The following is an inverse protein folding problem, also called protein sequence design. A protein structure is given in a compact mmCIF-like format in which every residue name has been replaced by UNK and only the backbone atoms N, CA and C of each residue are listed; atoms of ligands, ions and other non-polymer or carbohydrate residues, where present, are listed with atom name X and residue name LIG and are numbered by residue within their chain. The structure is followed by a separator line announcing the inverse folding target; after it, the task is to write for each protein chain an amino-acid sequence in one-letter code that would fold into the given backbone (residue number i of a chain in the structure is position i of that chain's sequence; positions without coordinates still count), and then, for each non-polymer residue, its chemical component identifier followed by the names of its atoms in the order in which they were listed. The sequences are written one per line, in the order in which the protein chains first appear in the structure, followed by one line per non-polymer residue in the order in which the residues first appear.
data_IF_318789771007
#
_entry.id   IF_318789771007
#
_cell.length_a   1.000
_cell.length_b   1.000
_cell.length_c   1.000
_cell.angle_alpha   90.00
_cell.angle_beta   90.00
_cell.angle_gamma   90.00
#
_symmetry.space_group_name_H-M   'P 1'
#
loop_
_entity.id
_entity.type
_entity.pdbx_description
1 polymer ?
#
# COMPACT_ATOMS: atom_id res chain seq x y z
N UNK A 1 -13.96 -2.28 -21.38
CA UNK A 1 -13.67 -2.45 -19.84
C UNK A 1 -13.09 -3.83 -19.99
N UNK A 2 -11.52 -3.58 -19.83
CA UNK A 2 -10.51 -3.74 -19.53
C UNK A 2 -10.49 -4.91 -18.46
N UNK A 3 -10.24 -6.49 -18.39
CA UNK A 3 -10.20 -7.31 -17.17
C UNK A 3 -9.73 -6.42 -16.43
N UNK A 4 -10.30 -6.53 -15.16
CA UNK A 4 -9.44 -6.28 -13.55
C UNK A 4 -9.92 -7.73 -12.67
N UNK A 5 -8.34 -7.79 -12.14
CA UNK A 5 -8.89 -9.46 -11.75
C UNK A 5 -8.42 -8.61 -10.26
N UNK A 6 -9.13 -8.69 -9.26
CA UNK A 6 -8.56 -8.91 -7.64
C UNK A 6 -7.62 -10.04 -7.35
N UNK A 7 -6.29 -9.89 -6.43
CA UNK A 7 -6.16 -11.39 -6.73
C UNK A 7 -5.58 -11.51 -4.93
N UNK A 8 -5.86 -10.23 -3.67
CA UNK A 8 -5.56 -10.49 -2.98
C UNK A 8 -6.17 -9.10 -2.09
N UNK A 9 -7.47 -9.57 -1.48
CA UNK A 9 -8.49 -9.18 -0.39
C UNK A 9 -8.37 -9.28 1.26
N UNK A 10 -8.21 -8.17 2.38
CA UNK A 10 -8.04 -8.03 3.30
C UNK A 10 -8.51 -7.54 4.13
N UNK A 11 -9.63 -7.87 5.13
CA UNK A 11 -11.01 -6.93 5.68
C UNK A 11 -11.72 -6.34 5.08
N UNK A 12 -12.31 -7.18 4.14
CA UNK A 12 -13.63 -6.52 3.63
C UNK A 12 -13.13 -5.39 2.43
N UNK A 13 -12.30 -5.87 1.92
CA UNK A 13 -11.79 -4.45 0.71
C UNK A 13 -11.06 -3.54 1.50
N UNK A 14 -10.81 -3.22 2.86
CA UNK A 14 -9.82 -2.32 3.66
C UNK A 14 -8.20 -2.37 2.99
N UNK A 15 -8.19 -3.48 2.09
CA UNK A 15 -6.90 -3.08 1.15
C UNK A 15 -6.89 -4.09 0.31
N UNK A 16 -6.97 -4.19 -0.71
CA UNK A 16 -6.74 -4.70 -2.30
C UNK A 16 -5.77 -4.96 -2.96
N UNK A 17 -5.30 -5.90 -3.21
CA UNK A 17 -4.44 -6.38 -4.64
C UNK A 17 -5.03 -6.48 -5.82
N UNK A 18 -4.92 -6.12 -6.85
CA UNK A 18 -5.78 -6.08 -7.83
C UNK A 18 -4.36 -5.67 -9.15
N UNK A 19 -4.98 -6.67 -10.21
CA UNK A 19 -4.55 -6.08 -11.94
C UNK A 19 -4.98 -6.01 -12.36
N UNK A 20 -4.94 -5.49 -13.60
CA UNK A 20 -5.27 -5.13 -15.32
C UNK A 20 -4.17 -5.31 -16.14
N UNK A 21 -4.88 -5.29 -17.82
CA UNK A 21 -4.29 -5.10 -18.62
C UNK A 21 -4.57 -3.92 -19.41
N UNK A 22 -3.98 -3.14 -19.72
CA UNK A 22 -3.97 -1.99 -20.51
C UNK A 22 -2.95 -2.07 -21.36
N UNK A 23 -3.31 -1.78 -22.63
CA UNK A 23 -2.47 -2.09 -23.78
C UNK A 23 -1.52 -3.18 -24.38
N UNK A 24 -1.65 -4.25 -23.52
CA UNK A 24 -0.65 -5.43 -23.86
C UNK A 24 0.18 -5.80 -22.38
N UNK A 25 -0.06 -4.34 -21.75
CA UNK A 25 0.55 -4.44 -19.98
C UNK A 25 -0.16 -4.72 -19.31
N UNK A 26 0.61 -5.39 -18.50
CA UNK A 26 0.08 -6.02 -17.09
C UNK A 26 0.24 -4.48 -16.01
N UNK A 27 -1.15 -4.23 -15.22
CA UNK A 27 -0.43 -3.21 -13.98
C UNK A 27 -0.66 -4.43 -12.96
N UNK A 28 -0.34 -3.52 -11.76
CA UNK A 28 -0.40 -4.25 -10.48
C UNK A 28 -0.71 -3.20 -9.43
N UNK A 29 -1.74 -2.94 -8.99
CA UNK A 29 -2.25 -1.91 -7.69
C UNK A 29 -2.65 -2.26 -6.67
N UNK A 30 -2.57 -1.42 -5.85
CA UNK A 30 -2.87 -1.34 -4.05
C UNK A 30 -3.70 -0.41 -4.20
N UNK A 31 -4.54 -0.57 -3.68
CA UNK A 31 -5.94 0.68 -2.52
C UNK A 31 -5.98 -0.10 -1.34
N UNK A 32 -5.79 1.01 -0.15
CA UNK A 32 -5.95 0.94 1.43
C UNK A 32 -7.30 1.78 0.88
N UNK A 33 -8.62 1.34 2.09
CA UNK A 33 -9.55 2.45 2.58
C UNK A 33 -9.33 3.40 3.27
N UNK A 34 -9.36 4.51 2.83
CA UNK A 34 -9.07 5.94 3.61
C UNK A 34 -10.02 6.15 4.77
N UNK A 35 -11.35 6.24 4.27
CA UNK A 35 -12.16 5.93 5.57
C UNK A 35 -11.73 5.65 7.05
N UNK A 36 -10.88 5.01 7.06
CA UNK A 36 -10.64 4.32 8.69
C UNK A 36 -10.03 5.19 8.95
N UNK A 37 -10.40 5.50 10.46
CA UNK A 37 -10.03 6.31 11.41
C UNK A 37 -9.91 6.14 12.71
N UNK A 38 -8.60 6.35 13.17
CA UNK A 38 -8.03 5.66 14.50
C UNK A 38 -7.55 6.63 15.50
N UNK A 39 -7.54 6.34 16.86
CA UNK A 39 -7.06 7.36 17.60
C UNK A 39 -6.07 7.97 17.89
N UNK A 40 -5.18 6.22 17.38
CA UNK A 40 -3.56 6.65 17.18
C UNK A 40 -3.26 6.38 16.22
N UNK A 41 -2.27 7.25 15.58
CA UNK A 41 -1.09 6.43 14.66
C UNK A 41 -0.60 5.12 14.78
N UNK A 42 -0.47 4.97 15.98
CA UNK A 42 0.10 2.99 15.99
C UNK A 42 -1.22 2.18 15.53
N UNK A 43 -1.93 2.59 15.94
CA UNK A 43 -3.20 1.78 15.05
C UNK A 43 -2.81 1.62 13.77
N UNK A 44 -2.66 2.65 13.11
CA UNK A 44 -2.88 2.45 11.66
C UNK A 44 -1.40 1.77 10.98
N UNK A 45 -0.45 2.20 12.03
CA UNK A 45 1.31 1.42 12.07
C UNK A 45 0.73 -0.37 11.56
N UNK A 46 0.34 -0.65 13.37
CA UNK A 46 -0.20 -2.15 12.99
C UNK A 46 -0.94 -2.81 12.13
N UNK A 47 -1.99 -1.46 11.53
CA UNK A 47 -3.16 -2.50 10.50
C UNK A 47 -1.99 -2.86 9.25
N UNK A 48 -1.34 -1.49 8.98
CA UNK A 48 -0.20 -1.85 7.59
C UNK A 48 0.32 -3.11 7.64
N UNK A 49 1.60 -3.17 9.28
CA UNK A 49 1.86 -3.84 9.15
C UNK A 49 1.34 -5.97 8.87
N UNK A 50 0.05 -5.76 9.17
CA UNK A 50 -0.18 -7.03 9.18
C UNK A 50 -0.85 -7.20 7.54
N UNK A 51 -1.15 -5.60 7.17
CA UNK A 51 -1.24 -5.42 5.51
C UNK A 51 -0.30 -6.33 4.61
N UNK A 52 0.87 -5.82 4.79
CA UNK A 52 1.88 -6.20 4.33
C UNK A 52 2.61 -7.74 4.47
N UNK A 53 2.27 -8.16 5.91
CA UNK A 53 2.54 -9.81 5.93
C UNK A 53 1.92 -10.63 5.38
N UNK A 54 0.38 -10.61 4.92
CA UNK A 54 -0.29 -11.14 4.17
C UNK A 54 -0.03 -10.78 2.80
N UNK A 55 0.23 -9.81 2.63
CA UNK A 55 1.18 -9.67 1.13
C UNK A 55 2.10 -10.24 0.79
N UNK A 56 2.63 -10.40 1.88
CA UNK A 56 3.92 -11.19 1.71
C UNK A 56 4.00 -12.24 1.10
N UNK A 57 2.99 -12.97 2.35
CA UNK A 57 2.60 -14.17 2.30
C UNK A 57 2.37 -14.63 1.04
N UNK A 58 0.90 -14.06 0.84
CA UNK A 58 0.47 -14.28 -0.53
C UNK A 58 1.61 -14.08 -2.37
N UNK A 59 2.66 -13.46 -1.78
CA UNK A 59 3.44 -13.04 -3.03
C UNK A 59 4.35 -14.34 -3.16
N UNK A 60 4.87 -14.64 -1.88
CA UNK A 60 5.26 -16.04 -2.10
C UNK A 60 4.51 -17.24 -2.25
N UNK A 61 3.32 -17.82 -1.67
CA UNK A 61 2.21 -18.34 -1.94
C UNK A 61 2.18 -18.88 -3.32
N UNK A 62 2.05 -17.28 -4.47
CA UNK A 62 1.95 -17.74 -5.79
C UNK A 62 3.15 -17.93 -6.43
N UNK A 63 4.01 -18.19 -5.79
CA UNK A 63 5.99 -17.70 -6.78
C UNK A 63 5.94 -16.49 -7.21
N UNK A 64 5.55 -15.65 -6.63
CA UNK A 64 5.75 -14.35 -7.91
C UNK A 64 7.43 -14.20 -7.79
N UNK A 65 8.51 -14.26 -8.15
CA UNK A 65 9.47 -14.00 -8.40
C UNK A 65 9.74 -12.54 -7.52
N UNK A 66 10.82 -13.06 -6.52
CA UNK A 66 11.13 -11.75 -5.98
C UNK A 66 12.37 -11.09 -6.48
N UNK A 67 11.62 -9.68 -7.15
CA UNK A 67 12.91 -8.58 -7.75
C UNK A 67 13.55 -7.80 -6.64
N UNK A 68 14.57 -7.20 -7.14
CA UNK A 68 15.42 -6.64 -5.98
C UNK A 68 14.25 -5.43 -6.32
N UNK A 69 14.56 -4.44 -5.02
CA UNK A 69 13.67 -3.36 -4.93
C UNK A 69 14.74 -2.50 -5.70
N UNK A 70 14.08 -2.22 -6.62
CA UNK A 70 15.25 -1.33 -7.63
C UNK A 70 15.39 -0.08 -7.03
N UNK A 71 16.90 0.41 -7.11
CA UNK A 71 17.45 1.61 -6.16
C UNK A 71 17.04 2.74 -7.15
N UNK A 72 15.80 3.20 -6.68
CA UNK A 72 15.29 4.49 -7.28
C UNK A 72 16.02 5.30 -6.56
N UNK A 73 16.86 6.13 -8.18
CA UNK A 73 17.20 7.57 -8.11
C UNK A 73 15.59 8.59 -7.70
N UNK A 74 15.72 8.74 -6.27
CA UNK A 74 15.10 9.66 -5.72
C UNK A 74 15.90 10.61 -6.41
N UNK A 75 15.09 11.76 -7.19
CA UNK A 75 15.16 13.12 -7.58
C UNK A 75 14.23 13.91 -7.07
N UNK A 76 13.20 13.66 -6.83
CA UNK A 76 11.94 14.31 -6.32
C UNK A 76 10.65 13.65 -5.87
N UNK A 77 10.52 13.62 -4.12
CA UNK A 77 8.59 13.79 -4.24
C UNK A 77 7.83 14.27 -3.21
N UNK A 78 6.90 13.96 -4.06
CA UNK A 78 5.35 15.13 -2.81
C UNK A 78 4.65 14.06 -2.65
N UNK A 79 4.35 13.75 -1.72
CA UNK A 79 3.37 12.92 -0.48
C UNK A 79 2.42 11.93 -1.25
N UNK A 80 2.44 10.89 -1.00
CA UNK A 80 1.49 10.24 -1.65
C UNK A 80 0.78 9.81 -0.21
N UNK A 81 0.72 10.86 0.64
CA UNK A 81 0.10 10.43 2.18
C UNK A 81 -0.91 11.56 2.00
N UNK A 82 -1.54 12.34 2.77
CA UNK A 82 -2.34 12.79 3.69
C UNK A 82 -3.09 12.06 4.93
N UNK A 83 -2.36 13.03 6.04
CA UNK A 83 -2.35 12.45 7.43
C UNK A 83 -3.56 13.85 7.69
N UNK A 84 -4.98 14.05 8.45
CA UNK A 84 -5.50 14.73 8.31
C UNK A 84 -6.07 14.03 10.37
N UNK A 85 -5.92 15.26 10.99
CA UNK A 85 -6.21 14.94 12.52
C UNK A 85 -8.14 16.00 12.72
N UNK A 86 -8.98 14.80 13.27
CA UNK A 86 -10.48 15.67 13.83
C UNK A 86 -11.07 14.94 14.14
N UNK A 87 -12.28 15.24 14.70
CA UNK A 87 -12.75 14.34 16.01
C UNK A 87 -12.50 13.21 16.80
N UNK A 88 -11.13 13.98 17.49
CA UNK A 88 -10.25 12.85 18.11
C UNK A 88 -10.01 11.60 17.39
N UNK A 89 -10.03 11.41 15.90
CA UNK A 89 -8.95 10.49 15.04
C UNK A 89 -8.34 11.26 14.20
N UNK A 90 -7.08 10.19 13.93
CA UNK A 90 -6.51 10.31 12.76
C UNK A 90 -7.20 9.55 11.90
N UNK A 91 -6.52 10.29 10.69
CA UNK A 91 -7.51 9.87 8.93
C UNK A 91 -5.97 9.84 8.06
N UNK A 92 -5.97 8.46 7.24
CA UNK A 92 -5.00 8.51 6.43
C UNK A 92 -5.42 8.47 5.00
N UNK A 93 -5.00 9.26 3.86
CA UNK A 93 -5.20 9.28 2.80
C UNK A 93 -4.04 8.93 1.71
N UNK A 94 -4.12 7.77 0.94
CA UNK A 94 -3.32 7.33 -0.08
C UNK A 94 -3.50 7.93 -1.36
N UNK A 95 -2.46 8.34 -1.90
CA UNK A 95 -2.54 8.49 -3.27
C UNK A 95 -2.38 6.66 -4.06
N UNK A 96 -3.43 6.27 -4.44
CA UNK A 96 -3.45 5.01 -4.72
C UNK A 96 -2.42 4.42 -5.48
N UNK A 97 -1.65 3.07 -5.91
CA UNK A 97 -0.90 2.88 -6.09
C UNK A 97 -0.78 2.11 -7.35
N UNK A 98 0.62 2.39 -8.43
CA UNK A 98 0.25 1.56 -9.55
C UNK A 98 1.51 0.85 -10.33
N UNK A 99 1.83 -0.19 -10.30
CA UNK A 99 3.29 -0.38 -10.96
C UNK A 99 3.36 -2.42 -11.99
N UNK A 100 4.17 -1.92 -12.67
CA UNK A 100 4.21 -3.32 -13.61
C UNK A 100 4.88 -4.65 -12.91
N UNK A 101 5.13 -4.30 -11.78
CA UNK A 101 5.99 -5.25 -10.94
C UNK A 101 5.35 -5.32 -9.90
N UNK A 102 5.04 -6.85 -9.09
CA UNK A 102 4.32 -7.23 -8.41
C UNK A 102 4.60 -6.67 -7.41
N UNK A 103 6.22 -7.08 -6.62
CA UNK A 103 6.55 -7.09 -5.55
C UNK A 103 6.74 -5.34 -5.60
N UNK A 104 6.68 -4.50 -6.14
CA UNK A 104 6.81 -3.38 -5.76
C UNK A 104 5.26 -2.83 -4.93
N UNK A 105 4.30 -3.51 -4.98
CA UNK A 105 3.06 -3.41 -3.81
C UNK A 105 3.71 -3.85 -2.68
N UNK A 106 4.37 -4.41 -2.44
CA UNK A 106 5.08 -4.75 -0.68
C UNK A 106 6.31 -3.60 -1.03
N UNK A 107 6.48 -2.86 -1.37
CA UNK A 107 8.14 -1.96 -1.18
C UNK A 107 7.54 -0.83 -1.42
N UNK A 108 6.10 -0.50 -1.46
CA UNK A 108 5.17 0.33 -1.51
C UNK A 108 4.57 0.67 -0.12
N UNK A 109 4.16 -0.13 0.44
CA UNK A 109 3.15 -0.75 1.63
C UNK A 109 4.19 -0.56 2.77
N UNK A 110 5.52 -1.47 2.74
CA UNK A 110 6.63 -1.03 3.41
C UNK A 110 7.10 0.60 3.43
N UNK A 111 7.47 1.17 2.44
CA UNK A 111 7.72 2.69 2.47
C UNK A 111 6.51 3.45 3.28
N UNK A 112 5.13 3.56 2.98
CA UNK A 112 3.84 3.97 3.84
C UNK A 112 4.33 3.82 5.46
N UNK A 113 4.78 2.40 5.69
CA UNK A 113 4.44 2.04 7.23
C UNK A 113 5.89 3.05 7.51
N UNK A 114 6.76 3.20 6.94
CA UNK A 114 7.93 3.79 7.70
C UNK A 114 8.08 5.20 7.47
N UNK A 115 7.25 5.62 6.73
CA UNK A 115 7.10 7.16 6.78
C UNK A 115 5.87 7.52 7.65
N UNK A 116 5.01 6.43 8.34
CA UNK A 116 4.00 6.82 9.49
C UNK A 116 5.23 6.25 11.05
N UNK A 117 5.82 5.89 11.08
CA UNK A 117 6.59 5.89 12.04
C UNK A 117 7.36 7.20 12.38
N UNK A 118 7.84 7.46 11.35
CA UNK A 118 8.98 9.35 10.96
C UNK A 118 7.49 10.45 11.44
N UNK A 119 6.50 10.03 10.92
CA UNK A 119 5.55 11.13 11.25
C UNK A 119 4.86 11.05 13.10
N UNK A 120 4.55 10.01 13.09
CA UNK A 120 4.67 9.77 14.46
C UNK A 120 5.76 10.11 15.39
N UNK A 121 6.89 9.71 15.34
CA UNK A 121 8.21 10.01 16.40
C UNK A 121 8.62 11.89 15.92
N UNK A 122 7.71 12.74 14.92
CA UNK A 122 7.65 14.08 14.76
C UNK A 122 7.00 14.57 15.46
N UNK A 123 5.55 13.89 15.97
CA UNK A 123 4.80 14.48 16.47
C UNK A 123 4.29 14.37 18.29
#
# INVERSE_FOLDING_TARGET
MLPIDTLLEIHNDDFELWKEEKYGVKFYHVSIEGYIGFEKLEDFIELYEHFLGELQQYLIENNYPKTEKSGWKRIYSKRAMDICYGNDCYWIFLDGYESAEIWDAYYYLEDVINQLREVKASI
#
